data_IF_469531018849
#
_entry.id   IF_469531018849
#
_cell.length_a   1.000
_cell.length_b   1.000
_cell.length_c   1.000
_cell.angle_alpha   90.00
_cell.angle_beta   90.00
_cell.angle_gamma   90.00
#
_symmetry.space_group_name_H-M   'P 1'
#
loop_
_entity.id
_entity.type
_entity.pdbx_description
1 polymer ?
#
# COMPACT_ATOMS: atom_id res chain seq x y z
N UNK A 1 16.38 40.36 -33.63
CA UNK A 1 15.80 38.84 -32.92
C UNK A 1 15.02 39.39 -31.93
N UNK A 2 14.11 39.30 -31.93
CA UNK A 2 12.44 39.81 -30.98
C UNK A 2 12.86 38.77 -29.32
N UNK A 3 13.33 38.93 -28.79
CA UNK A 3 13.43 38.43 -27.48
C UNK A 3 12.00 37.77 -27.04
N UNK A 4 11.28 36.70 -27.16
CA UNK A 4 9.92 36.46 -26.90
C UNK A 4 10.21 36.53 -25.38
N UNK A 5 8.93 37.54 -24.47
CA UNK A 5 8.56 37.61 -23.34
C UNK A 5 8.64 36.43 -22.46
N UNK A 6 9.46 36.45 -21.61
CA UNK A 6 9.88 35.12 -20.65
C UNK A 6 8.19 34.74 -19.86
N UNK A 7 7.72 33.75 -20.66
CA UNK A 7 6.41 33.31 -20.67
C UNK A 7 6.46 33.32 -18.39
N UNK A 8 5.74 33.26 -18.12
CA UNK A 8 5.39 33.82 -16.26
C UNK A 8 4.32 32.54 -15.99
N UNK A 9 4.19 31.87 -16.81
CA UNK A 9 3.44 30.57 -17.19
C UNK A 9 4.14 29.68 -16.35
N UNK A 10 3.78 28.76 -14.82
CA UNK A 10 4.18 28.03 -14.15
C UNK A 10 3.27 26.82 -13.55
N UNK A 11 3.60 25.69 -13.12
CA UNK A 11 3.16 24.75 -12.62
C UNK A 11 2.68 24.98 -11.16
N UNK A 12 1.49 24.68 -10.57
CA UNK A 12 0.89 25.50 -9.50
C UNK A 12 0.00 23.77 -9.37
N UNK A 13 0.46 23.45 -7.76
CA UNK A 13 -0.24 21.93 -7.06
C UNK A 13 -1.27 23.32 -6.05
N UNK A 14 -2.81 22.67 -6.76
CA UNK A 14 -4.03 23.09 -6.01
C UNK A 14 -4.36 22.38 -4.93
N UNK A 15 -4.89 22.86 -3.77
CA UNK A 15 -5.39 21.94 -2.47
C UNK A 15 -6.52 21.15 -2.77
N UNK A 16 -6.55 19.77 -2.28
CA UNK A 16 -7.51 18.73 -2.53
C UNK A 16 -8.85 18.49 -1.86
N UNK A 17 -8.89 20.04 -0.74
CA UNK A 17 -9.86 19.93 0.01
C UNK A 17 -9.62 18.90 0.98
N UNK A 18 -10.29 18.85 2.56
CA UNK A 18 -10.66 18.13 3.24
C UNK A 18 -10.59 16.60 2.79
N UNK A 19 -11.77 15.96 2.22
CA UNK A 19 -12.07 14.94 1.68
C UNK A 19 -10.58 14.56 0.69
N UNK A 20 -9.69 15.02 0.09
CA UNK A 20 -8.72 14.34 -1.27
C UNK A 20 -7.69 14.67 -0.44
N UNK A 21 -7.02 15.16 0.92
CA UNK A 21 -6.32 15.72 1.84
C UNK A 21 -6.22 14.14 2.68
N UNK A 22 -7.44 13.97 3.29
CA UNK A 22 -7.64 12.53 4.07
C UNK A 22 -7.38 11.38 3.44
N UNK A 23 -8.01 11.31 2.11
CA UNK A 23 -7.80 10.00 1.20
C UNK A 23 -6.49 10.41 0.95
N UNK A 24 -5.63 11.44 0.25
CA UNK A 24 -3.84 10.92 0.17
C UNK A 24 -3.43 10.53 1.00
N UNK A 25 -3.65 11.24 2.42
CA UNK A 25 -2.99 10.46 3.32
C UNK A 25 -3.32 9.04 4.34
N UNK A 26 -4.56 8.87 3.77
CA UNK A 26 -4.80 7.50 4.73
C UNK A 26 -4.34 6.48 3.40
N UNK A 27 -3.96 6.83 2.03
CA UNK A 27 -3.64 5.79 0.92
C UNK A 27 -2.43 6.04 1.35
N UNK A 28 -1.24 6.61 1.72
CA UNK A 28 0.41 6.40 2.02
C UNK A 28 0.16 6.10 3.48
N UNK A 29 -0.57 5.68 4.50
CA UNK A 29 -0.79 5.21 5.41
C UNK A 29 -1.15 3.60 5.72
N UNK A 30 -2.03 3.16 4.65
CA UNK A 30 -2.54 2.14 4.47
C UNK A 30 -2.02 1.04 3.65
N UNK A 31 -0.81 1.47 2.40
CA UNK A 31 0.04 0.94 1.57
C UNK A 31 1.24 0.31 2.48
N UNK A 32 1.68 0.95 3.41
CA UNK A 32 2.73 0.67 4.51
C UNK A 32 1.95 -0.29 5.31
N UNK A 33 0.51 -0.16 5.78
CA UNK A 33 0.20 -1.52 6.77
C UNK A 33 -0.29 -2.49 5.79
N UNK A 34 -0.42 -2.54 4.85
CA UNK A 34 -0.73 -3.44 3.96
C UNK A 34 0.36 -4.00 3.78
N UNK A 35 1.81 -3.78 3.64
CA UNK A 35 3.22 -4.59 3.70
C UNK A 35 3.49 -5.24 4.93
N UNK A 36 3.01 -4.26 6.21
CA UNK A 36 3.24 -4.80 7.46
C UNK A 36 2.00 -6.14 7.72
N UNK A 37 0.83 -6.46 7.19
CA UNK A 37 -0.16 -7.20 6.89
C UNK A 37 0.46 -8.64 6.55
N UNK A 38 1.30 -8.41 5.09
CA UNK A 38 2.27 -8.95 4.00
C UNK A 38 2.99 -9.85 5.37
N UNK A 39 3.27 -9.12 6.16
CA UNK A 39 4.77 -9.47 6.71
C UNK A 39 4.34 -10.16 8.12
N UNK A 40 3.42 -9.91 8.90
CA UNK A 40 2.20 -11.03 9.32
C UNK A 40 1.94 -12.23 9.03
N UNK A 41 1.81 -12.24 7.76
CA UNK A 41 0.96 -13.25 7.05
C UNK A 41 2.07 -14.36 6.40
N UNK A 42 3.72 -13.88 6.85
CA UNK A 42 4.56 -14.65 6.35
C UNK A 42 5.33 -15.61 7.67
N UNK A 43 5.06 -14.39 8.49
CA UNK A 43 5.35 -15.02 9.84
C UNK A 43 4.57 -16.45 10.50
N UNK A 44 2.95 -15.68 10.43
CA UNK A 44 1.82 -16.85 11.05
C UNK A 44 1.89 -17.98 9.67
N UNK A 45 2.05 -17.85 8.81
CA UNK A 45 2.17 -18.93 7.66
C UNK A 45 3.70 -20.03 8.49
N UNK A 46 5.03 -19.45 8.70
CA UNK A 46 5.91 -19.99 9.19
C UNK A 46 5.63 -20.98 10.79
N UNK A 47 4.53 -19.75 11.36
CA UNK A 47 4.45 -20.51 12.54
C UNK A 47 3.68 -21.73 12.53
N UNK A 48 2.66 -21.74 11.76
CA UNK A 48 1.82 -22.92 11.01
C UNK A 48 2.69 -24.05 11.04
N UNK A 49 3.74 -23.66 9.75
CA UNK A 49 4.18 -24.94 9.14
C UNK A 49 5.01 -25.61 10.44
N UNK A 50 5.81 -24.60 10.86
CA UNK A 50 6.81 -25.14 12.08
C UNK A 50 6.13 -26.14 12.92
N UNK A 51 4.50 -26.18 12.96
CA UNK A 51 4.13 -26.20 14.25
C UNK A 51 3.18 -27.69 13.48
N UNK A 52 2.84 -27.62 12.43
CA UNK A 52 2.58 -28.95 11.26
C UNK A 52 3.45 -29.50 10.95
N UNK A 53 5.03 -29.61 11.20
CA UNK A 53 6.12 -30.42 10.36
C UNK A 53 6.78 -31.06 12.22
N UNK A 54 6.30 -30.33 12.98
CA UNK A 54 6.51 -31.63 14.36
C UNK A 54 7.82 -30.77 15.05
N UNK A 55 8.54 -29.52 13.93
CA UNK A 55 9.61 -29.11 14.18
C UNK A 55 10.08 -27.78 15.21
N UNK A 56 8.86 -27.42 15.78
CA UNK A 56 8.51 -26.67 16.87
C UNK A 56 8.47 -27.10 18.45
N UNK A 57 8.04 -29.12 18.40
CA UNK A 57 7.43 -29.86 19.29
C UNK A 57 8.95 -30.45 19.79
N UNK A 58 9.16 -31.10 18.86
CA UNK A 58 11.32 -31.14 18.82
C UNK A 58 12.07 -30.17 19.42
N UNK A 59 12.14 -28.89 19.29
CA UNK A 59 12.54 -27.94 19.35
C UNK A 59 12.20 -27.92 20.67
N UNK A 60 11.21 -28.03 21.31
CA UNK A 60 10.82 -27.46 22.69
C UNK A 60 11.57 -28.42 23.52
N UNK A 61 10.85 -29.48 22.88
CA UNK A 61 11.51 -30.97 23.78
C UNK A 61 12.64 -31.21 24.22
N UNK A 62 13.72 -30.62 23.09
CA UNK A 62 15.12 -30.36 23.33
C UNK A 62 15.40 -29.64 24.28
N UNK A 63 14.99 -28.52 24.28
CA UNK A 63 15.32 -27.40 24.88
C UNK A 63 14.96 -27.73 26.54
N UNK A 64 14.24 -29.08 26.77
CA UNK A 64 14.01 -29.62 28.17
C UNK A 64 12.54 -29.52 28.66
N UNK A 65 11.79 -28.75 27.62
CA UNK A 65 10.18 -28.56 28.02
C UNK A 65 9.51 -29.91 27.88
N UNK A 66 9.21 -30.18 29.01
CA UNK A 66 8.07 -31.59 29.15
C UNK A 66 7.15 -31.58 28.30
N UNK A 67 7.09 -32.88 27.78
CA UNK A 67 6.07 -33.45 26.43
C UNK A 67 4.88 -32.45 26.56
N UNK A 68 4.09 -32.43 27.64
CA UNK A 68 2.68 -31.43 27.90
C UNK A 68 2.94 -30.22 27.98
N UNK A 69 4.11 -29.00 27.90
CA UNK A 69 4.40 -28.03 28.21
C UNK A 69 4.51 -27.88 25.99
N UNK A 70 5.63 -28.87 25.48
CA UNK A 70 5.65 -28.46 24.49
C UNK A 70 4.34 -28.88 23.46
N UNK A 71 3.34 -29.79 23.80
CA UNK A 71 2.08 -30.25 22.99
C UNK A 71 1.92 -28.72 23.21
N UNK A 72 1.11 -28.10 24.81
CA UNK A 72 0.55 -27.31 24.83
C UNK A 72 0.86 -25.75 23.94
N UNK A 73 2.11 -25.52 23.85
CA UNK A 73 2.57 -24.66 22.79
C UNK A 73 2.13 -24.44 21.37
N UNK A 74 2.46 -26.46 20.43
CA UNK A 74 2.29 -26.41 19.61
C UNK A 74 0.80 -26.14 19.46
N UNK A 75 -0.16 -26.81 19.97
CA UNK A 75 -2.07 -26.38 19.77
C UNK A 75 -2.23 -24.43 19.93
N UNK A 76 -0.76 -23.94 20.86
CA UNK A 76 -1.76 -22.25 20.87
C UNK A 76 -1.31 -22.04 19.51
N UNK A 77 0.38 -22.60 18.82
CA UNK A 77 0.84 -22.22 17.69
C UNK A 77 -0.31 -21.96 16.46
N UNK A 78 -1.07 -23.53 16.67
CA UNK A 78 -1.84 -23.91 15.60
C UNK A 78 -3.18 -23.03 15.51
N UNK A 79 -3.73 -23.12 16.96
CA UNK A 79 -5.17 -22.41 16.98
C UNK A 79 -4.76 -20.77 16.56
N UNK A 80 -3.52 -20.70 16.94
CA UNK A 80 -3.47 -18.80 16.56
C UNK A 80 -3.18 -18.65 15.40
N UNK A 81 -2.35 -19.76 14.36
CA UNK A 81 -2.06 -19.35 13.12
C UNK A 81 -3.95 -19.25 12.36
N UNK A 82 -4.50 -20.77 12.45
CA UNK A 82 -5.94 -20.76 11.55
C UNK A 82 -6.32 -19.56 11.90
N UNK A 83 -6.68 -18.75 13.08
CA UNK A 83 -7.32 -17.77 13.21
C UNK A 83 -6.86 -16.37 12.50
N UNK A 84 -5.70 -16.06 13.00
CA UNK A 84 -4.95 -15.38 12.17
C UNK A 84 -5.48 -15.02 10.30
N UNK A 85 -4.74 -15.80 10.13
CA UNK A 85 -5.07 -16.17 8.50
C UNK A 85 -6.44 -15.88 8.29
N UNK A 86 -7.51 -16.14 9.45
CA UNK A 86 -9.12 -15.48 8.89
C UNK A 86 -9.09 -14.11 9.29
N UNK A 87 -8.16 -13.56 10.24
CA UNK A 87 -7.78 -12.12 10.43
C UNK A 87 -7.59 -11.15 9.51
N UNK A 88 -6.47 -11.79 9.32
CA UNK A 88 -5.38 -11.62 8.00
C UNK A 88 -5.99 -11.45 6.69
N UNK A 89 -7.29 -12.30 6.40
CA UNK A 89 -8.48 -12.66 5.08
C UNK A 89 -8.64 -10.60 5.09
N UNK A 90 -9.75 -10.86 6.61
CA UNK A 90 -10.70 -9.68 6.37
C UNK A 90 -9.72 -8.17 6.11
N UNK A 91 -8.62 -8.18 7.36
CA UNK A 91 -8.03 -6.85 7.34
C UNK A 91 -7.69 -6.58 5.78
N UNK A 92 -6.96 -7.40 4.62
CA UNK A 92 -6.23 -7.34 3.64
C UNK A 92 -7.05 -6.89 3.05
N UNK A 93 -8.33 -7.90 2.72
CA UNK A 93 -9.54 -6.69 2.13
C UNK A 93 -9.82 -5.47 2.24
N UNK A 94 -10.38 -5.39 3.43
CA UNK A 94 -10.70 -3.82 4.21
C UNK A 94 -9.68 -2.93 3.83
N UNK A 95 -8.01 -3.40 4.18
CA UNK A 95 -7.40 -2.15 3.71
C UNK A 95 -7.34 -2.04 2.37
N UNK A 96 -7.48 -3.29 0.94
CA UNK A 96 -7.45 -3.25 0.03
C UNK A 96 -8.74 -2.25 -0.45
N UNK A 97 -9.74 -2.43 0.06
CA UNK A 97 -11.04 -1.88 -0.27
C UNK A 97 -10.83 0.01 0.03
N UNK A 98 -10.32 -0.10 1.00
CA UNK A 98 -10.05 1.44 1.41
C UNK A 98 -8.84 1.96 1.03
N UNK A 99 -7.83 1.29 -0.05
CA UNK A 99 -6.55 1.77 -0.54
C UNK A 99 -7.62 2.42 -2.02
N UNK A 100 -8.13 1.55 -2.46
CA UNK A 100 -9.09 2.05 -3.83
C UNK A 100 -10.15 3.26 -3.16
N UNK A 101 -10.70 3.00 -2.49
CA UNK A 101 -11.72 3.69 -2.10
C UNK A 101 -10.73 5.88 -2.18
N UNK A 102 -9.76 5.14 -1.47
CA UNK A 102 -8.66 6.90 -1.01
C UNK A 102 -8.14 6.72 -2.66
N UNK A 103 -7.78 6.08 -3.29
CA UNK A 103 -7.47 6.32 -4.68
C UNK A 103 -8.72 7.09 -5.70
N UNK A 104 -9.78 6.60 -5.65
CA UNK A 104 -11.18 7.05 -6.30
C UNK A 104 -11.67 8.47 -5.81
N UNK A 105 -11.42 8.55 -4.11
CA UNK A 105 -11.88 10.11 -3.50
C UNK A 105 -10.76 11.15 -4.11
N UNK A 106 -9.46 10.50 -4.14
CA UNK A 106 -8.38 11.66 -4.31
C UNK A 106 -8.80 11.82 -5.96
N UNK A 107 -9.05 11.07 -6.66
CA UNK A 107 -9.46 11.83 -8.24
C UNK A 107 -10.61 13.01 -8.05
N UNK A 108 -11.51 12.04 -7.49
CA UNK A 108 -13.01 13.32 -7.44
C UNK A 108 -12.61 14.46 -6.86
N UNK A 109 -12.09 14.37 -5.42
CA UNK A 109 -11.41 15.38 -4.64
C UNK A 109 -10.47 16.63 -6.01
N UNK A 110 -9.81 16.22 -6.25
CA UNK A 110 -8.49 16.19 -7.21
C UNK A 110 -9.86 17.37 -8.32
N UNK A 111 -10.23 16.89 -9.38
CA UNK A 111 -11.28 17.46 -9.63
C UNK A 111 -11.91 18.56 -9.70
N UNK A 112 -12.48 18.35 -8.41
CA UNK A 112 -13.17 19.06 -7.56
C UNK A 112 -12.55 20.56 -7.55
N UNK A 113 -11.30 20.41 -6.34
CA UNK A 113 -10.67 21.54 -6.56
C UNK A 113 -9.88 22.12 -7.53
N UNK A 114 -9.88 21.86 -8.52
CA UNK A 114 -9.49 22.44 -10.04
C UNK A 114 -10.57 23.20 -10.44
N UNK A 115 -11.55 22.96 -10.54
CA UNK A 115 -13.22 23.60 -10.90
C UNK A 115 -13.50 24.37 -9.94
N UNK A 116 -13.58 24.12 -8.41
CA UNK A 116 -13.53 25.54 -7.34
C UNK A 116 -12.26 26.70 -7.68
N UNK A 117 -11.48 26.18 -7.97
CA UNK A 117 -9.85 26.96 -8.17
C UNK A 117 -10.50 27.92 -9.14
N UNK A 118 -10.90 27.19 -10.63
CA UNK A 118 -10.85 27.92 -11.97
C UNK A 118 -12.23 29.04 -11.62
N UNK A 119 -13.13 28.82 -10.70
CA UNK A 119 -14.36 29.49 -10.64
C UNK A 119 -13.99 30.61 -9.74
N UNK A 120 -13.11 30.59 -8.67
CA UNK A 120 -12.44 31.63 -7.74
C UNK A 120 -11.51 32.55 -8.15
N UNK A 121 -11.08 32.50 -9.36
CA UNK A 121 -10.39 33.20 -10.40
C UNK A 121 -8.89 32.86 -10.51
N UNK A 122 -8.79 31.74 -9.99
CA UNK A 122 -7.54 30.87 -10.24
C UNK A 122 -6.93 31.84 -11.57
N UNK A 123 -5.23 32.58 -11.10
CA UNK A 123 -4.58 32.96 -12.30
C UNK A 123 -4.29 31.34 -13.77
N UNK A 124 -4.44 31.72 -14.90
CA UNK A 124 -4.43 30.90 -16.07
C UNK A 124 -2.91 30.61 -15.81
N UNK A 125 -1.76 31.81 -15.74
CA UNK A 125 -0.80 31.46 -15.39
C UNK A 125 -0.16 30.35 -14.54
N UNK A 126 -0.99 30.55 -13.95
CA UNK A 126 -0.35 29.13 -12.76
C UNK A 126 -1.52 27.94 -13.04
N UNK A 127 -0.65 27.17 -13.95
CA UNK A 127 -1.49 25.73 -14.82
C UNK A 127 -1.38 24.57 -13.55
N UNK A 128 -2.57 23.85 -13.67
CA UNK A 128 -2.22 22.70 -12.27
C UNK A 128 -0.90 21.58 -12.94
N UNK A 129 -0.47 21.10 -11.70
CA UNK A 129 0.64 20.66 -11.59
C UNK A 129 -0.01 19.21 -12.45
N UNK A 130 0.93 18.24 -13.16
CA UNK A 130 1.19 17.49 -13.96
C UNK A 130 0.23 15.95 -13.64
N UNK A 131 0.68 15.85 -12.17
CA UNK A 131 0.20 14.92 -11.26
C UNK A 131 -1.77 14.89 -11.11
N UNK A 132 -2.02 16.36 -11.20
CA UNK A 132 -3.29 16.86 -11.08
C UNK A 132 -3.76 16.61 -12.14
N UNK A 133 -3.09 16.81 -13.64
CA UNK A 133 -3.66 16.53 -14.88
C UNK A 133 -3.90 15.43 -15.37
N UNK A 134 -3.32 14.41 -15.13
CA UNK A 134 -3.76 13.08 -15.20
C UNK A 134 -4.45 12.40 -14.14
N UNK A 135 -4.57 12.68 -13.39
CA UNK A 135 -5.40 12.27 -12.32
C UNK A 135 -7.08 12.89 -12.73
N UNK A 136 -7.06 14.00 -13.24
CA UNK A 136 -8.85 14.72 -13.97
C UNK A 136 -8.93 13.71 -15.88
N UNK A 137 -7.78 13.37 -16.28
CA UNK A 137 -7.67 13.17 -17.77
C UNK A 137 -8.33 11.61 -17.75
N UNK A 138 -7.48 10.70 -16.74
CA UNK A 138 -7.56 9.23 -16.27
C UNK A 138 -9.32 8.70 -16.14
N UNK A 139 -10.25 8.27 -17.39
CA UNK A 139 -11.19 7.96 -16.69
C UNK A 139 -11.72 6.96 -15.98
N UNK A 140 -10.46 6.04 -16.05
CA UNK A 140 -10.42 4.46 -15.14
C UNK A 140 -10.31 4.77 -13.73
N UNK A 141 -11.79 4.96 -12.84
CA UNK A 141 -11.53 4.59 -11.71
C UNK A 141 -11.09 3.20 -10.94
N UNK A 142 -10.10 4.04 -9.72
CA UNK A 142 -8.94 3.05 -9.37
C UNK A 142 -9.95 1.33 -8.75
N UNK A 143 -11.31 2.18 -8.23
CA UNK A 143 -11.93 1.05 -7.14
C UNK A 143 -12.82 0.28 -7.97
N UNK A 144 -12.75 0.32 -9.52
CA UNK A 144 -13.77 -0.55 -10.34
C UNK A 144 -13.06 -2.08 -10.29
N UNK A 145 -12.02 -2.24 -11.03
CA UNK A 145 -11.59 -3.58 -10.66
C UNK A 145 -11.77 -4.18 -9.28
N UNK A 146 -11.36 -3.83 -8.30
CA UNK A 146 -11.68 -4.06 -6.94
C UNK A 146 -13.29 -4.57 -6.77
N UNK A 147 -14.33 -3.77 -6.86
CA UNK A 147 -15.30 -4.02 -7.21
C UNK A 147 -15.61 -5.35 -7.92
N UNK A 148 -15.44 -5.24 -9.15
CA UNK A 148 -15.42 -6.73 -9.62
C UNK A 148 -14.56 -7.67 -9.00
N UNK A 149 -13.93 -7.97 -8.75
CA UNK A 149 -13.33 -8.62 -8.38
C UNK A 149 -14.12 -9.04 -6.77
N UNK A 150 -14.39 -8.42 -6.34
CA UNK A 150 -15.12 -8.53 -4.84
C UNK A 150 -16.80 -9.32 -5.74
N UNK A 151 -17.45 -8.82 -6.40
CA UNK A 151 -18.70 -9.43 -6.88
C UNK A 151 -17.81 -10.84 -7.17
N UNK A 152 -17.15 -11.33 -8.13
CA UNK A 152 -16.51 -12.41 -8.45
C UNK A 152 -16.38 -13.28 -7.44
N UNK A 153 -15.84 -12.65 -5.85
CA UNK A 153 -15.77 -13.93 -4.88
C UNK A 153 -16.52 -14.06 -3.90
N UNK A 154 -16.87 -12.96 -3.39
CA UNK A 154 -18.72 -13.04 -2.63
C UNK A 154 -19.83 -13.56 -3.25
N UNK A 155 -20.24 -13.13 -4.75
CA UNK A 155 -21.24 -13.29 -5.52
C UNK A 155 -20.96 -15.12 -5.84
N UNK A 156 -19.79 -15.61 -5.72
CA UNK A 156 -19.51 -17.32 -6.08
C UNK A 156 -19.51 -17.68 -4.63
N UNK A 157 -19.12 -16.92 -3.40
CA UNK A 157 -19.41 -17.56 -1.77
C UNK A 157 -20.76 -17.35 -1.56
N UNK A 158 -21.66 -16.59 -2.06
CA UNK A 158 -23.31 -16.59 -1.84
C UNK A 158 -24.04 -17.73 -2.55
N UNK A 159 -23.49 -18.25 -3.81
CA UNK A 159 -24.08 -19.06 -4.53
C UNK A 159 -23.42 -20.53 -3.97
N UNK A 160 -22.70 -20.87 -3.70
CA UNK A 160 -22.21 -21.81 -3.07
C UNK A 160 -23.05 -22.16 -1.62
N UNK A 161 -23.28 -21.15 -0.93
CA UNK A 161 -23.55 -21.20 0.67
C UNK A 161 -25.27 -21.61 0.21
N UNK A 162 -26.20 -20.48 -0.54
CA UNK A 162 -27.19 -20.36 -0.22
C UNK A 162 -27.25 -21.99 -1.31
N UNK A 163 -26.85 -22.26 -1.95
CA UNK A 163 -27.13 -23.58 -2.90
C UNK A 163 -26.70 -24.88 -1.73
N UNK A 164 -25.72 -24.86 -0.75
CA UNK A 164 -25.51 -25.80 -0.12
C UNK A 164 -26.53 -25.65 0.84
N UNK A 165 -27.19 -24.52 1.77
CA UNK A 165 -28.08 -24.32 2.73
C UNK A 165 -29.60 -25.19 2.05
N UNK A 166 -29.96 -25.15 0.77
CA UNK A 166 -31.03 -25.61 -0.11
C UNK A 166 -31.20 -27.05 -0.17
N UNK A 167 -29.76 -27.97 0.09
CA UNK A 167 -29.92 -29.17 -0.39
C UNK A 167 -30.08 -29.98 1.61
N UNK A 168 -29.06 -29.32 2.43
CA UNK A 168 -28.97 -29.79 3.70
C UNK A 168 -29.65 -29.11 4.90
N UNK A 169 -30.67 -28.05 4.42
CA UNK A 169 -31.19 -27.64 5.31
C UNK A 169 -31.11 -25.68 5.92
N UNK A 170 -31.75 -25.06 6.16
CA UNK A 170 -31.77 -23.85 7.03
C UNK A 170 -30.77 -23.81 7.93
N UNK A 171 -29.30 -23.52 7.99
CA UNK A 171 -28.47 -23.30 8.68
C UNK A 171 -27.62 -21.83 8.41
N UNK A 172 -26.20 -21.93 9.42
CA UNK A 172 -25.57 -20.95 9.39
C UNK A 172 -24.76 -20.04 8.10
N UNK A 173 -24.67 -21.30 7.39
CA UNK A 173 -24.11 -21.04 5.92
C UNK A 173 -25.19 -20.20 4.71
N UNK A 174 -26.95 -20.53 4.91
CA UNK A 174 -27.65 -19.39 4.45
C UNK A 174 -27.36 -18.01 5.07
N UNK A 175 -27.16 -17.57 6.23
CA UNK A 175 -27.16 -16.13 6.70
C UNK A 175 -26.16 -15.70 6.00
N UNK A 176 -24.81 -16.63 6.04
CA UNK A 176 -23.60 -16.32 5.36
C UNK A 176 -23.74 -15.83 4.03
N UNK A 177 -24.40 -16.63 3.47
CA UNK A 177 -24.29 -17.02 2.31
C UNK A 177 -25.51 -15.22 1.46
N UNK A 178 -26.58 -15.17 2.69
CA UNK A 178 -27.38 -14.01 2.29
C UNK A 178 -26.82 -12.69 2.37
N UNK A 179 -25.82 -12.76 3.37
CA UNK A 179 -24.70 -11.70 3.85
C UNK A 179 -24.03 -11.51 2.52
N UNK A 180 -23.40 -12.34 2.15
CA UNK A 180 -22.16 -12.17 0.84
C UNK A 180 -22.92 -12.24 -0.24
N UNK A 181 -24.56 -12.43 -0.57
CA UNK A 181 -25.15 -11.68 -1.21
C UNK A 181 -25.73 -10.56 -1.78
N UNK A 182 -26.26 -10.02 -0.14
CA UNK A 182 -26.49 -8.62 -0.43
C UNK A 182 -25.57 -7.89 -0.30
N UNK A 183 -24.21 -8.06 -0.21
CA UNK A 183 -22.88 -7.54 -0.29
C UNK A 183 -22.77 -6.74 -1.69
N UNK A 184 -23.02 -8.29 -2.24
CA UNK A 184 -22.89 -8.30 -3.85
C UNK A 184 -23.50 -7.47 -4.47
N UNK A 185 -24.96 -7.30 -4.09
CA UNK A 185 -26.09 -6.46 -4.51
C UNK A 185 -25.28 -4.87 -4.73
N UNK A 186 -25.24 -4.59 -3.30
CA UNK A 186 -24.44 -3.28 -2.88
C UNK A 186 -23.57 -2.78 -4.26
N UNK A 187 -22.27 -4.08 -3.97
CA UNK A 187 -20.93 -3.70 -4.75
C UNK A 187 -21.57 -3.66 -6.42
N UNK A 188 -22.48 -4.18 -7.09
CA UNK A 188 -22.95 -3.95 -8.25
C UNK A 188 -23.64 -2.36 -8.28
N UNK A 189 -24.28 -2.25 -7.14
CA UNK A 189 -25.27 -0.77 -7.65
C UNK A 189 -24.05 0.32 -6.99
N UNK A 190 -23.22 0.10 -6.28
CA UNK A 190 -21.96 0.68 -6.85
C UNK A 190 -21.03 1.27 -7.90
N UNK A 191 -21.17 -0.15 -8.38
CA UNK A 191 -20.36 0.16 -10.31
C UNK A 191 -21.31 0.69 -10.97
N UNK A 192 -22.93 0.28 -10.65
CA UNK A 192 -23.66 1.27 -11.70
C UNK A 192 -23.73 3.11 -11.37
N UNK A 193 -23.62 3.42 -10.26
CA UNK A 193 -23.47 4.89 -9.29
C UNK A 193 -22.42 4.83 -10.55
N UNK A 194 -20.94 4.31 -9.84
CA UNK A 194 -19.81 5.29 -10.75
C UNK A 194 -20.29 5.17 -12.21
N UNK A 195 -20.73 4.13 -13.01
CA UNK A 195 -20.80 4.49 -14.25
C UNK A 195 -21.90 5.32 -14.93
N UNK A 196 -23.19 5.44 -14.14
CA UNK A 196 -24.49 6.82 -14.32
C UNK A 196 -24.21 8.23 -13.98
N UNK A 197 -22.88 7.95 -12.98
CA UNK A 197 -23.38 9.22 -12.10
C UNK A 197 -22.03 9.74 -12.12
N UNK A 198 -21.13 9.14 -11.69
CA UNK A 198 -19.70 9.60 -10.88
C UNK A 198 -18.64 10.08 -12.30
N UNK A 199 -18.92 9.00 -13.30
CA UNK A 199 -17.93 9.06 -14.72
C UNK A 199 -18.59 10.54 -15.75
N UNK A 200 -19.57 10.38 -15.59
CA UNK A 200 -20.56 11.80 -16.69
C UNK A 200 -20.08 12.85 -15.65
N UNK A 201 -20.22 13.24 -14.55
CA UNK A 201 -20.14 14.33 -13.68
C UNK A 201 -18.17 14.84 -13.90
N UNK A 202 -17.46 13.51 -13.71
CA UNK A 202 -15.74 13.49 -14.25
C UNK A 202 -15.79 14.30 -15.10
N UNK A 203 -16.36 13.91 -16.22
CA UNK A 203 -16.15 14.52 -17.46
C UNK A 203 -16.05 15.76 -17.82
N UNK A 204 -17.70 16.20 -17.16
CA UNK A 204 -18.14 17.77 -17.02
C UNK A 204 -16.98 18.54 -16.31
N UNK A 205 -16.98 18.10 -15.63
CA UNK A 205 -15.85 18.91 -15.03
C UNK A 205 -14.68 19.09 -15.41
N UNK A 206 -14.28 17.82 -16.00
CA UNK A 206 -13.14 18.21 -16.84
C UNK A 206 -12.98 19.31 -18.17
N UNK A 207 -14.19 19.24 -18.89
CA UNK A 207 -14.52 20.48 -19.65
C UNK A 207 -14.40 21.47 -18.75
N UNK A 208 -15.16 21.80 -17.77
CA UNK A 208 -15.09 23.22 -17.29
C UNK A 208 -13.90 23.66 -17.18
N UNK A 209 -12.84 22.60 -16.28
CA UNK A 209 -11.04 23.04 -15.98
C UNK A 209 -10.46 23.44 -17.48
N UNK A 210 -11.06 22.73 -18.41
CA UNK A 210 -10.69 22.99 -19.61
C UNK A 210 -10.86 24.64 -20.60
N UNK A 211 -11.81 24.88 -19.63
CA UNK A 211 -12.84 26.22 -20.18
C UNK A 211 -11.87 27.67 -19.94
N UNK A 212 -11.18 27.11 -18.69
CA UNK A 212 -10.31 28.09 -17.79
C UNK A 212 -8.92 28.13 -18.25
N UNK A 213 -7.96 27.18 -18.10
CA UNK A 213 -6.94 26.59 -18.75
C UNK A 213 -6.86 26.49 -20.13
N UNK A 214 -6.38 26.86 -21.08
CA UNK A 214 -6.22 26.55 -22.74
C UNK A 214 -4.97 26.17 -22.99
N UNK A 215 -5.46 24.78 -23.90
CA UNK A 215 -4.09 24.63 -24.66
C UNK A 215 -3.04 25.40 -24.31
N UNK A 216 -3.10 26.83 -24.89
CA UNK A 216 -1.96 28.03 -25.04
C UNK A 216 -1.05 28.06 -23.69
N UNK A 217 -1.98 27.72 -22.74
CA UNK A 217 -1.80 28.15 -21.16
C UNK A 217 -0.69 26.77 -20.82
N UNK A 218 -1.23 25.82 -21.22
CA UNK A 218 -0.35 24.39 -20.65
C UNK A 218 0.74 24.33 -21.72
N UNK A 219 0.71 24.76 -22.74
CA UNK A 219 1.69 24.87 -24.11
C UNK A 219 2.67 25.79 -23.42
N UNK A 220 2.63 27.13 -22.80
CA UNK A 220 3.29 27.88 -22.60
C UNK A 220 3.79 27.37 -21.09
N UNK A 221 3.34 26.62 -20.42
CA UNK A 221 3.79 25.97 -18.81
C UNK A 221 4.80 25.31 -19.62
N UNK A 222 4.45 24.41 -20.54
CA UNK A 222 5.40 23.14 -20.92
C UNK A 222 6.51 23.47 -21.65
N UNK A 223 6.44 24.78 -22.12
CA UNK A 223 7.56 25.21 -23.08
C UNK A 223 8.41 25.88 -21.83
N UNK A 224 7.85 26.37 -20.52
CA UNK A 224 8.44 27.20 -19.72
C UNK A 224 9.75 25.89 -18.75
N UNK A 225 8.69 25.08 -18.63
CA UNK A 225 8.99 23.89 -17.88
C UNK A 225 10.45 23.28 -18.55
N UNK A 226 10.35 22.81 -19.96
CA UNK A 226 11.61 22.47 -20.77
C UNK A 226 12.50 23.61 -21.00
N UNK A 227 12.51 24.70 -20.68
CA UNK A 227 13.46 25.73 -20.83
C UNK A 227 14.54 25.80 -19.20
N UNK A 228 13.62 25.96 -18.41
CA UNK A 228 14.05 26.35 -16.76
C UNK A 228 14.11 24.55 -16.16
N UNK A 229 13.68 23.58 -16.50
CA UNK A 229 13.28 22.43 -15.60
C UNK A 229 14.01 21.74 -16.10
N UNK A 230 14.03 20.48 -15.15
CA UNK A 230 14.87 19.71 -15.01
C UNK A 230 14.17 18.45 -15.32
N UNK A 231 15.21 17.58 -15.96
CA UNK A 231 14.84 15.89 -15.96
C UNK A 231 14.72 15.17 -14.79
N UNK A 232 13.75 14.08 -14.53
CA UNK A 232 13.97 13.71 -13.59
C UNK A 232 15.01 12.40 -13.37
N UNK A 233 16.26 12.78 -12.64
CA UNK A 233 17.29 12.06 -12.75
C UNK A 233 16.58 10.84 -11.74
N UNK A 234 17.04 9.35 -12.31
CA UNK A 234 16.79 8.24 -12.03
C UNK A 234 18.03 7.95 -11.01
N UNK A 235 17.27 7.19 -9.40
CA UNK A 235 18.10 6.75 -8.56
C UNK A 235 18.73 7.89 -7.78
N UNK A 236 19.50 7.52 -6.22
CA UNK A 236 19.58 8.36 -5.40
C UNK A 236 20.88 9.39 -5.27
N UNK A 237 21.70 9.10 -6.52
CA UNK A 237 23.08 10.25 -6.67
C UNK A 237 22.43 11.67 -6.64
N UNK A 238 23.77 12.28 -6.24
CA UNK A 238 23.59 13.64 -5.61
C UNK A 238 22.51 13.78 -4.20
N UNK A 239 22.04 13.13 -3.88
CA UNK A 239 21.29 13.23 -2.62
C UNK A 239 22.10 12.76 -0.86
N UNK A 240 21.40 12.98 0.25
CA UNK A 240 22.04 13.08 1.17
C UNK A 240 21.67 11.52 1.07
N UNK A 241 23.59 11.18 1.48
CA UNK A 241 24.01 9.60 1.69
C UNK A 241 23.35 9.08 2.62
N UNK A 242 22.67 9.42 3.93
CA UNK A 242 21.92 8.58 4.83
C UNK A 242 20.45 7.92 3.54
N UNK A 243 19.92 9.07 2.71
CA UNK A 243 18.83 8.49 2.06
C UNK A 243 19.05 7.15 0.94
N UNK A 244 20.83 7.48 0.71
CA UNK A 244 21.02 6.07 -0.17
C UNK A 244 21.31 5.10 0.46
N UNK A 245 22.18 5.20 1.83
CA UNK A 245 22.71 4.24 2.74
C UNK A 245 21.15 3.38 2.92
N UNK A 246 20.47 4.11 3.28
CA UNK A 246 18.88 3.79 4.28
C UNK A 246 17.91 2.91 3.35
N UNK A 247 18.03 3.49 1.56
CA UNK A 247 17.21 2.75 1.17
C UNK A 247 18.12 1.28 0.18
N UNK A 248 19.65 1.64 0.12
CA UNK A 248 20.55 -0.02 -0.02
C UNK A 248 19.72 -0.65 1.18
N UNK A 249 19.54 -0.50 2.40
CA UNK A 249 19.64 -1.41 3.35
C UNK A 249 17.98 -1.84 3.23
N UNK A 250 16.93 -1.12 2.87
CA UNK A 250 15.64 -1.09 3.08
C UNK A 250 15.00 -2.20 1.51
N UNK A 251 16.59 -2.25 0.63
CA UNK A 251 16.27 -2.59 -0.51
C UNK A 251 16.93 -4.14 -0.45
N UNK A 252 17.86 -4.22 0.40
CA UNK A 252 18.76 -5.37 0.52
C UNK A 252 17.71 -6.67 1.70
N UNK A 253 16.66 -5.39 2.49
CA UNK A 253 16.18 -6.46 2.99
C UNK A 253 14.68 -6.53 2.14
N UNK A 254 14.29 -6.09 1.28
CA UNK A 254 13.29 -6.38 0.27
C UNK A 254 14.23 -8.14 -0.43
N UNK A 255 15.15 -7.79 -1.13
CA UNK A 255 15.87 -9.01 -1.53
C UNK A 255 16.27 -9.75 -0.90
N UNK A 256 16.32 -9.99 0.51
CA UNK A 256 16.06 -10.93 1.84
C UNK A 256 14.93 -11.02 2.21
N UNK A 257 13.62 -10.98 1.91
CA UNK A 257 12.57 -10.99 1.96
C UNK A 257 12.42 -12.09 0.89
N UNK A 258 12.24 -11.58 -0.32
CA UNK A 258 12.35 -12.33 -1.82
C UNK A 258 12.79 -13.81 -1.60
N UNK A 259 13.80 -13.82 -0.88
CA UNK A 259 14.81 -15.15 -0.87
C UNK A 259 13.73 -15.94 0.20
N UNK A 260 13.25 -15.37 1.65
CA UNK A 260 12.68 -16.18 2.26
C UNK A 260 11.75 -16.35 1.76
N UNK A 261 10.78 -15.62 0.99
CA UNK A 261 9.30 -16.67 0.07
C UNK A 261 10.05 -17.70 -0.72
N UNK A 262 11.13 -17.51 -1.75
CA UNK A 262 11.44 -19.19 -2.47
C UNK A 262 12.07 -20.07 -1.16
N UNK A 263 12.52 -19.60 -0.50
CA UNK A 263 13.23 -20.75 0.76
C UNK A 263 11.65 -21.30 1.36
N UNK A 264 11.17 -20.76 1.59
CA UNK A 264 9.37 -21.21 2.28
C UNK A 264 9.07 -22.02 1.01
N UNK A 265 8.72 -21.79 -0.43
CA UNK A 265 8.55 -22.22 -1.73
C UNK A 265 9.08 -23.55 -1.81
N UNK A 266 10.31 -23.26 -1.56
CA UNK A 266 11.33 -24.90 -2.16
C UNK A 266 11.06 -25.84 -0.93
N UNK A 267 10.59 -25.57 0.61
CA UNK A 267 10.70 -26.56 1.63
C UNK A 267 9.31 -26.87 1.76
N UNK A 268 8.09 -26.55 1.22
CA UNK A 268 6.76 -26.70 0.58
C UNK A 268 6.75 -27.64 -0.57
N UNK A 269 7.78 -27.34 -1.51
CA UNK A 269 7.89 -28.45 -2.61
C UNK A 269 8.54 -29.81 -2.09
N UNK A 270 9.57 -29.79 -0.98
CA UNK A 270 10.03 -30.80 -0.35
C UNK A 270 8.78 -31.57 0.58
N UNK A 271 8.59 -31.02 1.30
CA UNK A 271 7.49 -31.22 2.67
C UNK A 271 6.35 -31.86 1.57
N UNK A 272 6.09 -31.12 0.87
CA UNK A 272 4.55 -31.83 0.56
C UNK A 272 4.69 -31.43 -1.72
N UNK A 273 5.33 -32.77 -1.99
CA UNK A 273 5.61 -32.61 -3.68
C UNK A 273 4.56 -33.11 -4.29
N UNK A 274 3.08 -34.01 -3.93
CA UNK A 274 1.69 -34.15 -4.76
C UNK A 274 0.78 -33.02 -3.96
N UNK A 275 1.48 -31.43 -3.85
CA UNK A 275 0.71 -30.35 -3.37
C UNK A 275 -0.08 -30.08 -4.89
N UNK A 276 -1.36 -29.83 -5.17
CA UNK A 276 -1.83 -29.36 -6.37
C UNK A 276 -1.58 -27.64 -6.54
N UNK A 277 -0.33 -27.42 -7.65
CA UNK A 277 -0.01 -25.85 -7.54
C UNK A 277 -1.41 -25.00 -8.35
N UNK A 278 -2.49 -25.45 -8.51
CA UNK A 278 -3.06 -24.48 -9.24
C UNK A 278 -4.15 -23.86 -7.88
N UNK A 279 -4.72 -22.74 -8.27
CA UNK A 279 -5.87 -21.81 -6.83
C UNK A 279 -6.83 -22.69 -6.75
N UNK A 280 -6.56 -22.98 -5.35
CA UNK A 280 -7.73 -23.83 -4.69
C UNK A 280 -6.95 -25.37 -4.09
N UNK A 281 -6.15 -25.83 -5.12
CA UNK A 281 -5.34 -27.21 -5.11
C UNK A 281 -5.14 -27.47 -3.18
N UNK A 282 -5.44 -28.72 -2.81
CA UNK A 282 -4.87 -29.40 -1.98
C UNK A 282 -3.46 -29.52 -1.69
N UNK A 283 -2.70 -29.40 -0.72
CA UNK A 283 -1.49 -29.54 -0.52
C UNK A 283 -1.14 -30.92 -0.48
N UNK A 284 -2.01 -31.89 -0.10
CA UNK A 284 -1.63 -33.26 -0.19
C UNK A 284 -1.10 -33.41 1.16
N UNK A 285 -0.60 -35.00 1.46
CA UNK A 285 -0.49 -35.45 2.54
C UNK A 285 1.44 -34.84 2.88
N UNK A 286 1.93 -34.68 4.25
CA UNK A 286 3.18 -34.48 4.02
C UNK A 286 3.86 -35.93 3.62
N UNK A 287 4.40 -35.45 2.54
CA UNK A 287 5.84 -36.96 2.55
C UNK A 287 6.49 -37.21 3.52
N UNK A 288 7.11 -38.49 3.71
CA UNK A 288 7.34 -39.10 4.63
C UNK A 288 9.24 -39.32 4.19
N UNK A 289 10.25 -38.20 4.56
CA UNK A 289 11.19 -37.81 4.52
C UNK A 289 12.35 -38.76 5.18
N UNK A 290 13.67 -38.46 4.61
CA UNK A 290 14.73 -39.38 5.35
C UNK A 290 15.01 -38.33 6.17
N UNK A 291 15.72 -39.25 7.64
CA UNK A 291 16.50 -38.29 8.38
C UNK A 291 17.18 -37.79 8.46
N UNK A 292 18.24 -37.60 7.40
CA UNK A 292 18.86 -36.38 6.66
C UNK A 292 18.26 -34.86 5.88
N UNK A 293 16.98 -35.66 5.15
CA UNK A 293 16.38 -34.51 4.52
C UNK A 293 15.58 -34.08 5.39
N UNK A 294 14.85 -34.58 6.49
CA UNK A 294 14.07 -33.85 7.69
C UNK A 294 15.26 -32.74 8.11
N UNK A 295 16.51 -33.38 8.65
CA UNK A 295 16.96 -32.63 9.00
C UNK A 295 17.74 -30.78 8.58
N UNK A 296 17.52 -31.00 6.96
CA UNK A 296 17.71 -30.21 6.40
C UNK A 296 16.56 -29.22 5.81
N UNK A 297 15.12 -29.86 6.11
CA UNK A 297 13.90 -29.05 6.35
C UNK A 297 14.03 -27.74 7.40
N UNK A 298 14.66 -28.68 8.77
CA UNK A 298 14.35 -28.31 9.74
C UNK A 298 15.28 -26.95 9.77
N UNK A 299 16.41 -27.32 9.75
CA UNK A 299 17.40 -26.06 8.73
C UNK A 299 16.97 -25.00 8.06
N UNK A 300 16.45 -25.42 7.01
CA UNK A 300 15.72 -24.88 6.35
C UNK A 300 14.52 -23.69 6.59
N UNK A 301 13.74 -24.04 7.37
CA UNK A 301 12.60 -23.39 8.14
C UNK A 301 12.92 -22.48 9.71
N UNK A 302 14.89 -22.83 10.46
CA UNK A 302 15.40 -22.03 11.30
C UNK A 302 15.68 -20.75 10.54
N UNK A 303 16.48 -20.82 9.69
CA UNK A 303 16.68 -19.90 8.23
C UNK A 303 16.00 -19.20 7.74
N UNK A 304 14.76 -19.43 7.40
CA UNK A 304 13.49 -18.89 7.22
C UNK A 304 13.33 -17.83 8.13
N UNK A 305 12.90 -18.34 9.70
CA UNK A 305 12.47 -17.39 10.48
C UNK A 305 13.44 -16.23 10.83
N UNK A 306 14.70 -16.67 11.23
CA UNK A 306 15.55 -16.00 11.31
C UNK A 306 16.37 -15.07 9.90
N UNK A 307 15.76 -15.09 9.04
CA UNK A 307 15.74 -14.15 7.99
C UNK A 307 14.55 -13.04 7.73
N UNK A 308 13.23 -13.88 7.85
CA UNK A 308 12.13 -12.82 8.36
C UNK A 308 12.61 -11.70 9.46
N UNK A 309 13.38 -11.85 10.73
CA UNK A 309 13.84 -10.81 11.70
C UNK A 309 14.79 -10.20 10.89
N UNK A 310 15.80 -10.54 10.28
CA UNK A 310 16.83 -10.01 9.72
C UNK A 310 15.71 -8.56 8.81
N UNK A 311 15.27 -8.92 8.08
CA UNK A 311 14.17 -8.23 6.93
C UNK A 311 13.45 -7.38 7.52
N UNK A 312 13.12 -7.61 8.59
CA UNK A 312 12.33 -6.61 9.57
C UNK A 312 13.44 -5.57 10.24
N UNK A 313 14.57 -5.94 11.13
CA UNK A 313 14.94 -5.39 11.20
C UNK A 313 16.15 -4.12 10.86
N UNK A 314 16.36 -4.85 9.30
CA UNK A 314 16.45 -4.21 8.38
C UNK A 314 16.08 -3.02 7.63
N UNK A 315 14.29 -3.22 7.10
CA UNK A 315 13.77 -2.37 6.90
C UNK A 315 13.57 -1.17 8.15
N UNK A 316 13.56 -1.50 9.52
CA UNK A 316 13.11 -0.34 10.20
C UNK A 316 14.50 0.57 10.62
N UNK A 317 15.66 -0.04 10.20
CA UNK A 317 16.68 0.84 10.52
C UNK A 317 16.81 1.23 9.05
N UNK A 318 16.63 1.13 8.14
CA UNK A 318 17.04 1.53 6.49
C UNK A 318 15.79 2.53 6.51
N UNK A 319 14.40 2.51 6.80
CA UNK A 319 13.66 3.72 7.28
C UNK A 319 14.11 5.05 8.12
N UNK A 320 14.94 4.56 9.23
CA UNK A 320 15.25 5.41 10.12
C UNK A 320 16.08 6.48 9.60
N UNK A 321 17.41 5.32 8.80
CA UNK A 321 18.67 6.55 8.04
C UNK A 321 17.79 6.82 7.22
N UNK A 322 17.00 6.41 6.70
CA UNK A 322 16.04 7.56 5.33
C UNK A 322 15.66 8.58 5.60
N UNK A 323 14.60 8.35 6.96
CA UNK A 323 14.09 9.35 7.07
C UNK A 323 14.68 10.52 8.02
N UNK A 324 16.08 10.40 8.72
CA UNK A 324 17.31 11.40 8.64
C UNK A 324 17.64 12.11 7.62
N UNK A 325 17.88 11.42 6.76
CA UNK A 325 18.23 12.26 5.42
C UNK A 325 17.31 13.05 4.81
N UNK A 326 16.20 12.28 4.49
CA UNK A 326 14.88 13.21 3.85
C UNK A 326 15.08 14.68 5.01
N UNK A 327 14.92 14.51 6.05
CA UNK A 327 14.53 15.84 7.09
C UNK A 327 16.04 16.93 7.08
N UNK A 328 17.29 16.15 6.71
CA UNK A 328 18.67 17.19 6.26
C UNK A 328 18.20 17.67 4.75
N UNK A 329 17.62 17.03 3.83
CA UNK A 329 17.27 17.04 2.54
C UNK A 329 16.21 18.32 2.75
N UNK A 330 15.08 18.18 3.40
CA UNK A 330 14.07 19.50 3.70
C UNK A 330 14.66 20.75 4.31
N UNK A 331 15.21 20.82 5.05
CA UNK A 331 16.01 21.90 5.68
C UNK A 331 16.75 22.54 4.49
N UNK A 332 17.93 21.94 4.05
CA UNK A 332 18.60 21.97 2.57
C UNK A 332 17.54 22.92 1.70
N UNK A 333 16.56 22.55 1.30
CA UNK A 333 15.27 23.16 0.21
C UNK A 333 14.74 24.39 0.73
N UNK A 334 14.70 24.09 2.07
CA UNK A 334 13.80 25.96 2.60
C UNK A 334 14.89 26.37 2.72
N UNK A 335 16.32 26.82 2.53
CA UNK A 335 16.90 27.53 2.50
C UNK A 335 17.29 28.39 1.47
N UNK A 336 17.48 27.18 0.15
CA UNK A 336 18.12 27.59 -1.11
C UNK A 336 17.00 28.25 -1.66
N UNK A 337 15.29 27.44 -1.64
CA UNK A 337 14.17 27.94 -2.37
C UNK A 337 14.01 29.94 -1.73
N UNK A 338 14.69 30.22 -0.77
CA UNK A 338 14.13 31.57 -0.22
C UNK A 338 15.38 32.56 -0.73
N UNK A 339 16.68 32.16 -0.84
CA UNK A 339 18.19 32.92 -1.48
C UNK A 339 17.86 33.03 -2.88
N UNK A 340 17.57 33.92 -3.35
CA UNK A 340 17.70 33.89 -5.42
C UNK A 340 18.66 33.52 -5.35
N UNK A 341 20.13 33.65 -4.87
CA UNK A 341 21.23 33.95 -5.97
C UNK A 341 21.47 32.38 -5.44
N UNK A 342 20.92 31.52 -4.42
CA UNK A 342 21.14 29.97 -4.67
C UNK A 342 21.03 29.01 -5.74
N UNK A 343 22.79 28.81 -6.40
CA UNK A 343 22.14 27.55 -7.76
C UNK A 343 21.16 26.47 -7.07
N UNK A 344 20.87 25.85 -8.01
CA UNK A 344 19.77 25.10 -8.57
C UNK A 344 19.88 23.82 -7.82
N UNK A 345 19.29 23.07 -6.90
CA UNK A 345 19.63 21.71 -6.37
C UNK A 345 19.49 20.83 -7.40
N UNK A 346 20.67 19.64 -6.85
CA UNK A 346 20.71 18.72 -7.03
C UNK A 346 18.81 18.10 -7.86
N UNK A 347 19.18 17.80 -9.65
CA UNK A 347 17.83 17.03 -10.11
C UNK A 347 16.95 15.92 -9.20
N UNK A 348 17.61 14.91 -8.42
CA UNK A 348 17.43 13.96 -7.62
C UNK A 348 16.62 14.48 -6.56
N UNK A 349 17.26 15.30 -6.43
CA UNK A 349 16.66 15.55 -4.59
C UNK A 349 15.40 16.41 -5.42
N UNK A 350 14.78 17.37 -6.10
CA UNK A 350 13.99 18.12 -7.18
C UNK A 350 13.18 17.16 -7.34
N UNK A 351 13.26 16.50 -8.11
CA UNK A 351 12.45 15.15 -8.22
C UNK A 351 11.89 14.27 -7.17
N UNK A 352 12.51 14.52 -5.90
CA UNK A 352 12.05 13.70 -4.77
C UNK A 352 10.63 13.97 -4.23
N UNK A 353 11.38 15.50 -3.96
CA UNK A 353 10.61 16.69 -3.64
C UNK A 353 9.07 17.18 -4.50
N UNK A 354 8.62 17.06 -5.92
CA UNK A 354 8.33 17.12 -7.15
C UNK A 354 6.96 16.16 -6.60
N UNK A 355 7.96 14.47 -6.56
CA UNK A 355 6.77 13.91 -6.56
C UNK A 355 6.11 13.95 -4.77
N UNK A 356 5.07 13.24 -4.66
CA UNK A 356 4.72 13.49 -3.25
C UNK A 356 5.19 12.39 -2.47
N UNK A 357 6.07 12.30 -1.78
CA UNK A 357 6.59 11.27 -1.20
C UNK A 357 6.07 11.43 0.45
N UNK A 358 6.17 9.61 0.66
CA UNK A 358 5.73 9.69 1.95
C UNK A 358 6.80 9.51 3.25
N UNK A 359 6.26 9.57 4.20
CA UNK A 359 7.08 9.65 5.25
C UNK A 359 7.38 8.40 6.14
N UNK A 360 9.30 8.12 6.01
CA UNK A 360 9.62 7.23 6.33
C UNK A 360 8.85 6.26 7.48
N UNK A 361 9.22 7.51 8.42
CA UNK A 361 9.57 6.43 9.83
C UNK A 361 7.57 6.46 10.31
N UNK A 362 6.47 7.40 9.75
CA UNK A 362 5.34 6.80 9.69
C UNK A 362 5.25 5.52 8.74
N UNK A 363 5.87 5.26 8.02
CA UNK A 363 5.58 4.08 6.71
C UNK A 363 5.73 3.02 7.74
N UNK A 364 6.76 3.13 8.64
CA UNK A 364 7.17 2.02 9.96
C UNK A 364 6.41 1.98 10.86
N UNK A 365 5.47 2.90 11.15
CA UNK A 365 4.56 2.81 12.24
C UNK A 365 3.27 2.15 11.80
N UNK A 366 2.81 2.39 10.50
CA UNK A 366 1.86 1.58 10.06
C UNK A 366 1.72 0.52 9.24
N UNK A 367 3.29 -0.07 8.93
CA UNK A 367 3.54 -1.43 8.86
C UNK A 367 3.74 -2.08 10.33
N UNK A 368 3.97 -2.12 11.37
CA UNK A 368 4.09 -2.31 12.75
C UNK A 368 2.40 -2.56 13.34
N UNK A 369 1.72 -1.50 12.92
CA UNK A 369 0.50 -1.28 13.31
C UNK A 369 -0.67 -2.71 12.45
N UNK A 370 0.30 -2.80 11.17
CA UNK A 370 -0.41 -4.31 10.68
C UNK A 370 -0.16 -5.07 11.25
N UNK A 371 0.99 -5.36 12.06
CA UNK A 371 1.55 -6.63 12.50
C UNK A 371 0.60 -6.77 13.74
N UNK A 372 0.53 -5.79 14.49
CA UNK A 372 -0.08 -5.60 15.40
C UNK A 372 -1.84 -5.91 15.73
N UNK A 373 -1.99 -5.46 14.79
CA UNK A 373 -3.70 -5.43 14.31
C UNK A 373 -4.05 -6.58 13.86
N UNK A 374 -3.53 -7.92 13.40
CA UNK A 374 -3.29 -9.12 13.88
C UNK A 374 -3.48 -10.16 14.55
N UNK A 375 -1.95 -9.83 15.60
CA UNK A 375 -1.97 -10.70 16.37
C UNK A 375 -3.18 -10.31 17.46
N UNK A 376 -2.91 -9.06 18.05
CA UNK A 376 -3.83 -8.41 19.22
C UNK A 376 -5.83 -8.80 19.08
N UNK A 377 -5.91 -8.68 17.85
CA UNK A 377 -7.31 -9.02 17.96
C UNK A 377 -7.45 -10.78 18.17
N UNK A 378 -6.90 -11.54 17.21
CA UNK A 378 -6.07 -12.64 17.03
C UNK A 378 -6.22 -13.44 19.05
N UNK A 379 -5.48 -12.85 19.49
CA UNK A 379 -5.60 -13.60 21.33
C UNK A 379 -6.35 -13.45 21.68
N UNK A 380 -7.43 -11.60 21.92
CA UNK A 380 -8.39 -11.37 22.22
C UNK A 380 -8.89 -12.24 21.89
N UNK A 381 -9.58 -12.52 20.78
CA UNK A 381 -10.81 -13.79 20.14
C UNK A 381 -10.23 -14.97 21.26
N UNK A 382 -9.26 -15.41 21.04
CA UNK A 382 -9.12 -16.66 21.50
C UNK A 382 -9.18 -17.09 23.24
N UNK A 383 -8.68 -15.49 23.71
CA UNK A 383 -8.95 -15.67 24.96
C UNK A 383 -10.15 -15.26 25.58
N UNK A 384 -11.15 -14.73 24.78
CA UNK A 384 -12.06 -14.25 25.61
C UNK A 384 -13.81 -15.10 24.63
N UNK A 385 -13.50 -15.76 23.06
CA UNK A 385 -14.53 -16.39 22.64
C UNK A 385 -14.54 -17.66 22.99
N UNK A 386 -15.27 -18.32 23.57
CA UNK A 386 -15.69 -20.20 23.15
C UNK A 386 -16.15 -20.05 22.02
N UNK A 387 -15.49 -20.97 21.07
CA UNK A 387 -15.17 -21.39 19.72
C UNK A 387 -15.73 -22.82 19.73
N UNK A 388 -16.09 -23.59 19.61
CA UNK A 388 -16.26 -25.40 19.51
C UNK A 388 -15.00 -25.88 18.40
N UNK A 389 -14.74 -25.51 17.38
CA UNK A 389 -13.60 -25.30 16.31
C UNK A 389 -12.35 -25.16 17.66
N UNK A 390 -12.28 -24.40 18.65
CA UNK A 390 -11.00 -23.90 19.32
C UNK A 390 -10.94 -24.45 20.68
N UNK A 391 -10.83 -25.79 20.80
CA UNK A 391 -11.55 -26.51 22.24
C UNK A 391 -10.36 -25.73 23.37
N UNK A 392 -10.43 -25.64 24.26
CA UNK A 392 -9.60 -25.41 25.57
C UNK A 392 -9.21 -23.65 25.52
N UNK A 393 -9.32 -23.56 24.29
CA UNK A 393 -8.21 -21.82 24.00
C UNK A 393 -8.73 -20.64 24.96
N UNK A 394 -10.06 -20.50 25.35
CA UNK A 394 -9.80 -20.18 26.44
C UNK A 394 -9.55 -19.93 27.75
N UNK A 395 -9.03 -21.09 27.89
CA UNK A 395 -8.27 -21.32 29.58
C UNK A 395 -6.95 -21.86 29.03
N UNK A 396 -6.63 -21.75 27.53
CA UNK A 396 -4.80 -21.59 27.46
C UNK A 396 -4.62 -20.11 27.48
N UNK A 397 -4.99 -19.46 26.46
CA UNK A 397 -5.11 -18.02 26.55
C UNK A 397 -5.77 -17.06 27.62
N UNK A 398 -6.48 -17.65 28.33
CA UNK A 398 -6.66 -16.87 29.65
C UNK A 398 -5.52 -15.38 30.59
N UNK A 399 -4.37 -15.92 30.15
CA UNK A 399 -3.49 -15.04 30.62
C UNK A 399 -2.98 -13.90 29.56
N UNK A 400 -3.09 -14.11 28.48
CA UNK A 400 -3.36 -13.36 27.12
C UNK A 400 -4.04 -12.22 27.06
N UNK A 401 -4.90 -11.80 27.73
CA UNK A 401 -6.36 -11.36 27.40
C UNK A 401 -5.74 -9.76 27.50
N UNK A 402 -5.37 -9.28 28.65
CA UNK A 402 -5.07 -7.89 29.17
C UNK A 402 -3.72 -7.71 27.79
N UNK A 403 -2.46 -8.62 27.86
CA UNK A 403 -1.82 -8.48 26.69
C UNK A 403 -1.80 -7.96 25.35
N UNK A 404 -3.24 -8.51 25.00
CA UNK A 404 -3.98 -8.57 23.82
C UNK A 404 -4.79 -7.50 23.50
N UNK A 405 -5.19 -6.88 24.53
CA UNK A 405 -5.97 -6.13 24.55
C UNK A 405 -4.62 -4.16 24.48
N UNK A 406 -3.74 -4.83 25.27
CA UNK A 406 -2.93 -3.80 25.19
C UNK A 406 -2.08 -3.60 24.00
N UNK A 407 -1.99 -4.82 22.86
CA UNK A 407 -1.00 -4.73 21.67
C UNK A 407 -1.98 -4.15 20.26
N UNK A 408 -3.26 -4.37 20.90
CA UNK A 408 -4.68 -3.62 19.57
C UNK A 408 -4.64 -2.45 20.12
N UNK A 409 -4.78 -1.60 21.32
CA UNK A 409 -4.49 -0.39 21.37
C UNK A 409 -3.48 0.01 20.82
N UNK A 410 -2.35 -0.51 21.38
CA UNK A 410 -1.27 0.21 20.81
C UNK A 410 -1.14 0.25 19.18
N UNK A 411 -1.60 -1.02 18.38
CA UNK A 411 -1.17 -1.20 17.52
C UNK A 411 -2.20 0.32 16.49
N UNK A 412 -3.58 0.21 16.93
CA UNK A 412 -4.63 1.37 16.33
C UNK A 412 -3.87 2.69 16.90
N UNK A 413 -2.67 2.83 17.97
CA UNK A 413 -2.51 4.18 18.49
C UNK A 413 -0.90 4.61 16.87
N UNK A 414 -0.53 3.61 17.12
CA UNK A 414 0.53 3.69 16.04
C UNK A 414 -0.23 3.98 14.46
N UNK A 415 -1.12 3.21 14.00
CA UNK A 415 -1.73 3.37 12.82
C UNK A 415 -2.17 5.18 12.93
N UNK A 416 -2.85 5.70 13.93
CA UNK A 416 -3.32 7.29 14.09
C UNK A 416 -1.91 7.96 14.19
N UNK A 417 -1.05 7.79 15.20
CA UNK A 417 -0.06 8.58 15.27
C UNK A 417 0.56 8.22 13.67
N UNK A 418 0.78 7.46 12.98
CA UNK A 418 1.74 7.33 11.40
C UNK A 418 0.47 8.24 10.36
N UNK A 419 -0.38 8.12 10.48
CA UNK A 419 -1.63 8.90 9.50
C UNK A 419 -1.53 10.74 9.94
N UNK A 420 -1.52 10.90 11.40
CA UNK A 420 -1.25 12.58 11.47
C UNK A 420 -0.66 12.82 11.02
N UNK A 421 1.00 12.47 11.83
CA UNK A 421 2.46 12.44 11.21
C UNK A 421 2.35 12.58 10.19
N UNK A 422 1.56 12.08 8.90
CA UNK A 422 1.75 11.74 7.41
C UNK A 422 1.00 13.15 7.00
N UNK A 423 0.14 13.42 7.07
CA UNK A 423 -0.96 14.85 6.87
C UNK A 423 -0.16 15.86 7.76
N UNK A 424 0.24 16.24 8.86
CA UNK A 424 1.54 17.26 9.07
C UNK A 424 2.86 17.49 8.34
N UNK A 425 2.84 16.41 7.94
CA UNK A 425 4.26 16.61 6.80
C UNK A 425 3.83 16.93 5.36
N UNK A 426 2.50 15.95 4.98
CA UNK A 426 2.11 16.53 4.05
C UNK A 426 2.03 18.00 3.08
N UNK A 427 1.19 18.33 4.39
CA UNK A 427 0.16 19.98 4.32
C UNK A 427 1.70 20.94 4.55
N UNK A 428 2.69 20.49 5.01
CA UNK A 428 3.79 21.70 5.50
C UNK A 428 4.93 21.76 4.26
N UNK A 429 4.81 20.48 3.73
CA UNK A 429 5.72 20.40 2.03
C UNK A 429 4.92 20.82 0.92
N UNK A 430 3.66 21.11 0.99
CA UNK A 430 2.81 21.33 -0.28
C UNK A 430 3.31 23.16 -0.30
N UNK A 431 2.89 23.90 0.33
CA UNK A 431 3.99 25.51 -0.03
C UNK A 431 5.44 25.06 -0.48
N UNK A 432 6.41 24.23 -0.11
CA UNK A 432 7.59 24.53 -0.45
C UNK A 432 7.56 23.80 -2.01
N UNK A 433 6.69 22.51 -2.18
CA UNK A 433 6.60 21.90 -2.84
C UNK A 433 5.84 23.06 -4.42
N UNK A 434 5.31 24.17 -3.94
CA UNK A 434 4.77 24.90 -4.89
C UNK A 434 5.88 26.03 -5.16
N UNK A 435 6.91 26.11 -3.99
CA UNK A 435 7.77 27.67 -4.67
C UNK A 435 9.07 26.83 -4.97
N UNK A 436 9.57 25.16 -4.87
CA UNK A 436 10.03 24.69 -5.73
C UNK A 436 9.53 24.39 -7.14
N UNK A 437 8.48 23.91 -7.72
CA UNK A 437 7.34 23.80 -8.91
C UNK A 437 7.98 25.49 -9.64
N UNK A 438 7.45 26.52 -9.17
CA UNK A 438 7.81 27.73 -9.60
C UNK A 438 9.17 27.92 -10.02
N UNK A 439 10.17 27.46 -9.33
CA UNK A 439 11.66 28.09 -9.55
C UNK A 439 12.68 26.99 -10.33
N UNK A 440 12.13 26.46 -10.60
CA UNK A 440 12.82 25.12 -10.67
C UNK A 440 11.80 23.62 -11.44
N UNK A 441 10.84 23.68 -12.09
CA UNK A 441 9.78 22.88 -12.68
C UNK A 441 10.34 21.80 -12.90
N UNK A 442 10.36 20.45 -12.40
CA UNK A 442 10.67 19.18 -12.47
C UNK A 442 9.86 18.76 -13.56
N UNK A 443 10.02 18.19 -14.67
CA UNK A 443 9.49 17.51 -16.13
C UNK A 443 9.24 16.24 -15.37
N UNK A 444 7.60 16.02 -15.53
CA UNK A 444 7.39 14.30 -15.51
C UNK A 444 8.22 13.41 -15.98
N UNK A 445 8.45 12.00 -15.49
CA UNK A 445 9.36 10.64 -15.62
C UNK A 445 8.32 10.41 -16.94
N UNK A 446 8.94 9.80 -17.93
CA UNK A 446 8.58 9.03 -18.87
C UNK A 446 8.03 7.92 -18.04
N UNK A 447 6.88 7.39 -18.58
CA UNK A 447 6.03 5.90 -17.96
C UNK A 447 6.48 5.33 -19.66
N UNK A 448 6.55 3.29 -19.01
CA UNK A 448 6.56 2.41 -20.00
C UNK A 448 4.86 2.03 -19.66
N UNK A 449 4.72 1.81 -21.28
CA UNK A 449 3.22 1.07 -21.19
C UNK A 449 3.42 0.00 -20.96
N UNK A 450 2.21 -0.91 -20.84
CA UNK A 450 1.97 -2.54 -20.79
C UNK A 450 2.87 -3.03 -21.32
N UNK A 451 3.13 -2.82 -23.10
CA UNK A 451 3.64 -3.68 -23.70
C UNK A 451 5.18 -2.99 -23.68
N UNK A 452 6.00 -2.94 -22.48
CA UNK A 452 6.93 -2.49 -22.12
C UNK A 452 7.70 -1.07 -23.18
N UNK A 453 6.69 -0.21 -24.09
CA UNK A 453 7.48 0.65 -24.99
C UNK A 453 7.45 2.12 -23.76
N UNK A 454 8.60 2.46 -24.10
CA UNK A 454 8.13 4.35 -23.34
C UNK A 454 7.76 5.02 -24.32
N UNK A 455 6.15 4.95 -23.26
CA UNK A 455 5.59 6.22 -23.29
C UNK A 455 6.59 7.29 -23.42
N UNK A 456 6.94 8.69 -23.76
CA UNK A 456 7.53 9.65 -23.22
C UNK A 456 6.43 10.48 -22.13
N UNK A 457 6.98 11.18 -21.31
CA UNK A 457 5.85 12.18 -21.12
C UNK A 457 5.44 12.85 -21.67
N UNK A 458 4.47 12.50 -22.75
CA UNK A 458 3.89 13.06 -23.84
C UNK A 458 2.83 14.46 -23.08
N UNK A 459 2.90 15.79 -23.07
CA UNK A 459 2.38 16.63 -23.21
C UNK A 459 1.09 17.23 -22.96
N UNK A 460 1.23 18.66 -22.83
CA UNK A 460 0.07 19.69 -22.45
C UNK A 460 -0.39 19.50 -24.01
N UNK A 461 -1.54 19.21 -24.71
CA UNK A 461 -2.64 19.79 -24.03
C UNK A 461 -3.79 18.24 -23.55
N UNK A 462 -4.41 18.58 -22.65
CA UNK A 462 -4.89 17.51 -22.40
C UNK A 462 -6.00 17.47 -21.46
N UNK A 463 -6.30 18.92 -21.32
CA UNK A 463 -7.42 19.42 -20.32
C UNK A 463 -8.69 19.56 -22.03
N UNK A 464 -8.36 20.30 -22.84
CA UNK A 464 -9.08 20.41 -24.22
C UNK A 464 -8.86 19.04 -24.93
N UNK A 465 -9.79 17.90 -25.05
CA UNK A 465 -9.71 17.09 -25.63
C UNK A 465 -8.83 17.04 -27.63
N UNK A 466 -8.82 17.74 -28.07
CA UNK A 466 -7.81 17.45 -29.29
C UNK A 466 -6.62 17.54 -29.11
N UNK A 467 -6.14 16.52 -29.02
CA UNK A 467 -5.13 15.53 -29.48
C UNK A 467 -5.34 14.40 -30.63
N UNK A 468 -6.49 14.91 -31.03
CA UNK A 468 -6.35 14.50 -32.56
C UNK A 468 -4.79 14.61 -33.14
N UNK A 469 -3.69 13.37 -33.72
CA UNK A 469 -2.39 13.88 -34.24
C UNK A 469 -1.17 14.61 -33.50
N UNK A 470 -0.57 13.91 -33.30
CA UNK A 470 1.24 14.29 -33.28
C UNK A 470 1.75 12.41 -33.20
N UNK A 471 2.21 11.90 -34.16
CA UNK A 471 2.83 10.56 -34.28
C UNK A 471 4.01 10.81 -33.19
#
# INVERSE_FOLDING_TARGET
MSETPVSTHHWREYPLGLAGTIARDARRTLVPMAAGLLAAFGAVFASGLLAEEGILWDALYDLGMGGEVSSAVVDAVDQTTRLSLLVLLILGYLVGALVCLALAVQRISTSHALVTAARNGASREAVPAPLQVERVVTENMPIIGFLIMTIGVFGLFALMLIGYAVVEGWGEGLLVGLACGALTVVVIAGLRHIHRVTLPAHRERRQQIAAHWTTSDETAAWSHARRHGVLPAAGNTGRDPRVRIGSRITGVAGALAGAALLLLQALIVVTHPDAERWPGGSAGPRATLDDGTEQLVDLGMWGFAALIVAVLAGAAIGNVVTGAGITAERRYLHRVVVDPQAARPEPTVLAAYAEHRSVPMAQVLAALAGIGLVLGPVWMILSTVPMDIFAASTTLFAGLRWPAVLITAVAVGLLTIAFLWTSMVNQADAELRNLLLRRWPVLPRDTKDSDGNVRAARVGPALSGDSTDAA
#
